data_IF_059600634350
#
_entry.id   IF_059600634350
#
_cell.length_a   1.000
_cell.length_b   1.000
_cell.length_c   1.000
_cell.angle_alpha   90.00
_cell.angle_beta   90.00
_cell.angle_gamma   90.00
#
_symmetry.space_group_name_H-M   'P 1'
#
loop_
_entity.id
_entity.type
_entity.pdbx_description
1 polymer ?
#
# COMPACT_ATOMS: atom_id res chain seq x y z
N UNK A 1 31.31 6.42 -1.30
CA UNK A 1 30.65 5.08 -0.19
C UNK A 1 29.90 5.51 1.02
N UNK A 2 28.48 5.13 1.02
CA UNK A 2 27.49 5.52 2.13
C UNK A 2 26.41 4.75 1.60
N UNK A 3 26.36 4.22 0.70
CA UNK A 3 24.72 3.65 0.24
C UNK A 3 24.88 2.17 1.73
N UNK A 4 26.28 2.10 2.37
CA UNK A 4 25.97 1.08 3.68
C UNK A 4 25.29 1.89 4.55
N UNK A 5 25.39 2.91 4.40
CA UNK A 5 24.92 3.73 5.94
C UNK A 5 23.31 3.48 6.22
N UNK A 6 22.80 3.98 4.40
CA UNK A 6 21.38 4.28 4.03
C UNK A 6 20.71 3.20 4.11
N UNK A 7 21.59 1.99 3.75
CA UNK A 7 20.67 0.74 4.03
C UNK A 7 20.62 0.08 5.75
N UNK A 8 21.54 0.52 6.38
CA UNK A 8 21.58 0.11 7.72
C UNK A 8 20.38 0.90 8.27
N UNK A 9 20.32 2.21 8.14
CA UNK A 9 18.99 3.51 8.66
C UNK A 9 17.58 2.73 7.93
N UNK A 10 17.48 2.20 6.99
CA UNK A 10 16.67 1.65 6.39
C UNK A 10 16.36 0.23 7.15
N UNK A 11 17.12 -0.63 7.62
CA UNK A 11 17.12 -1.71 7.90
C UNK A 11 16.61 -1.41 9.39
N UNK A 12 17.31 -0.30 10.11
CA UNK A 12 16.52 0.16 11.87
C UNK A 12 15.45 0.46 11.73
N UNK A 13 15.21 1.43 10.74
CA UNK A 13 13.68 1.73 10.85
C UNK A 13 12.63 0.31 10.55
N UNK A 14 13.03 -0.78 9.87
CA UNK A 14 11.91 -1.62 9.73
C UNK A 14 11.96 -2.28 10.47
N UNK A 15 12.83 -3.07 11.23
CA UNK A 15 12.83 -3.56 12.69
C UNK A 15 12.02 -3.07 13.78
N UNK A 16 12.49 -1.91 13.54
CA UNK A 16 11.60 -0.57 15.00
C UNK A 16 10.34 -0.82 14.34
N UNK A 17 10.14 -0.99 13.31
CA UNK A 17 7.98 -0.80 12.86
C UNK A 17 7.96 -2.32 13.34
N UNK A 18 8.34 -3.43 12.40
CA UNK A 18 8.62 -5.00 12.62
C UNK A 18 8.15 -4.93 14.65
N UNK A 19 9.06 -4.85 15.26
CA UNK A 19 8.52 -4.77 16.77
C UNK A 19 7.34 -4.09 17.37
N UNK A 20 7.16 -2.83 16.44
CA UNK A 20 5.94 -2.08 17.16
C UNK A 20 4.63 -2.69 16.42
N UNK A 21 4.45 -3.73 15.86
CA UNK A 21 3.35 -4.60 15.25
C UNK A 21 3.08 -3.91 13.88
N UNK A 22 4.34 -3.47 13.01
CA UNK A 22 4.10 -3.81 11.33
C UNK A 22 4.59 -4.94 11.15
N UNK A 23 4.16 -5.74 9.85
CA UNK A 23 4.66 -6.47 9.25
C UNK A 23 6.02 -5.78 8.24
N UNK A 24 6.74 -6.27 8.34
CA UNK A 24 7.60 -6.73 8.14
C UNK A 24 8.95 -7.98 7.34
N UNK A 25 9.22 -8.10 6.38
CA UNK A 25 10.19 -8.99 5.87
C UNK A 25 11.10 -8.26 4.98
N UNK A 26 12.42 -9.23 5.07
CA UNK A 26 13.48 -9.15 4.29
C UNK A 26 13.11 -9.06 2.46
N UNK A 27 13.25 -8.46 1.77
CA UNK A 27 12.75 -8.60 0.62
C UNK A 27 11.80 -8.94 0.00
N UNK A 28 10.54 -8.78 0.78
CA UNK A 28 9.64 -9.10 0.22
C UNK A 28 8.70 -8.00 -0.80
N UNK A 29 9.76 -6.41 -1.29
CA UNK A 29 9.23 -5.99 -2.18
C UNK A 29 9.35 -6.69 -3.89
N UNK A 30 9.47 -7.86 -3.96
CA UNK A 30 9.54 -8.62 -5.02
C UNK A 30 7.94 -9.01 -5.21
N UNK A 31 7.22 -9.38 -3.84
CA UNK A 31 5.72 -9.60 -4.08
C UNK A 31 5.17 -8.38 -3.73
N UNK A 32 5.23 -6.97 -4.45
CA UNK A 32 5.00 -5.28 -4.77
C UNK A 32 4.19 -5.70 -6.03
N UNK A 33 3.04 -5.64 -6.49
CA UNK A 33 2.48 -5.64 -7.44
C UNK A 33 2.55 -4.03 -8.43
N UNK A 34 3.98 -3.84 -9.14
CA UNK A 34 3.95 -2.52 -9.89
C UNK A 34 2.54 -2.24 -10.71
N UNK A 35 1.96 -3.21 -11.00
CA UNK A 35 0.81 -2.42 -12.39
C UNK A 35 -0.16 -1.81 -11.61
N UNK A 36 -0.28 -2.57 -10.22
CA UNK A 36 -1.63 -2.01 -9.53
C UNK A 36 -1.28 -0.82 -8.55
N UNK A 37 -0.12 -0.85 -8.10
CA UNK A 37 0.67 -0.31 -7.15
C UNK A 37 -0.21 -0.90 -5.59
N UNK A 38 -0.21 -2.09 -5.62
CA UNK A 38 -1.12 -2.74 -4.68
C UNK A 38 0.28 -4.01 -3.88
N UNK A 39 -0.18 -4.31 -2.36
CA UNK A 39 0.33 -5.43 -1.96
C UNK A 39 -0.68 -6.55 -1.83
N UNK A 40 -0.50 -7.17 -2.95
CA UNK A 40 -1.62 -8.13 -3.33
C UNK A 40 -2.26 -9.40 -1.68
N UNK A 41 -0.98 -10.25 -1.30
CA UNK A 41 -1.32 -10.53 0.05
C UNK A 41 -2.14 -10.06 0.85
N UNK A 42 -1.98 -9.08 1.25
CA UNK A 42 -2.32 -8.03 2.17
C UNK A 42 -3.97 -8.25 2.34
N UNK A 43 -3.91 -7.39 0.99
CA UNK A 43 -5.68 -7.12 0.52
C UNK A 43 -6.48 -8.06 0.83
N UNK A 44 -5.80 -9.82 0.22
CA UNK A 44 -6.52 -10.76 0.31
C UNK A 44 -6.90 -11.05 1.66
N UNK A 45 -5.52 -10.98 2.59
CA UNK A 45 -5.55 -11.54 3.33
C UNK A 45 -6.91 -10.58 4.32
N UNK A 46 -6.62 -9.39 4.57
CA UNK A 46 -7.64 -8.00 5.31
C UNK A 46 -9.03 -9.23 5.05
N UNK A 47 -9.62 -8.52 3.55
CA UNK A 47 -10.59 -9.57 3.00
C UNK A 47 -11.40 -11.01 3.36
N UNK A 48 -9.98 -11.23 3.47
CA UNK A 48 -10.91 -12.74 4.29
C UNK A 48 -10.74 -12.73 5.52
N UNK A 49 -10.46 -12.04 6.62
CA UNK A 49 -10.83 -11.87 8.16
C UNK A 49 -11.69 -10.86 8.29
N UNK A 50 -11.89 -9.98 7.51
CA UNK A 50 -12.89 -8.30 7.96
C UNK A 50 -14.18 -9.06 7.49
N UNK A 51 -14.18 -9.75 6.25
CA UNK A 51 -15.20 -9.88 5.35
C UNK A 51 -15.94 -11.19 4.77
N UNK A 52 -15.33 -12.01 5.58
CA UNK A 52 -15.43 -13.66 4.84
C UNK A 52 -16.48 -14.07 4.04
N UNK A 53 -18.13 -13.69 4.34
CA UNK A 53 -18.76 -13.24 3.54
C UNK A 53 -19.04 -13.28 1.93
N UNK A 54 -18.21 -12.10 1.72
CA UNK A 54 -17.70 -11.17 1.17
C UNK A 54 -16.95 -11.77 0.01
N UNK A 55 -16.07 -12.61 0.51
CA UNK A 55 -14.57 -13.11 0.15
C UNK A 55 -15.06 -14.83 -0.77
N UNK A 56 -16.39 -15.06 0.56
CA UNK A 56 -16.81 -16.42 -0.22
C UNK A 56 -17.53 -16.16 -1.56
N UNK A 57 -18.30 -14.84 -1.62
CA UNK A 57 -19.56 -14.88 -2.48
C UNK A 57 -18.37 -14.29 -3.91
N UNK A 58 -17.56 -13.50 -3.70
CA UNK A 58 -16.46 -13.49 -4.76
C UNK A 58 -15.53 -14.80 -5.49
N UNK A 59 -15.41 -15.42 -4.74
CA UNK A 59 -14.95 -17.05 -5.16
C UNK A 59 -15.61 -17.98 -5.44
N UNK A 60 -17.19 -18.16 -5.05
CA UNK A 60 -18.38 -19.13 -5.89
C UNK A 60 -18.27 -18.18 -7.16
N UNK A 61 -18.27 -16.93 -7.23
CA UNK A 61 -18.72 -16.40 -8.65
C UNK A 61 -17.62 -16.65 -9.73
N UNK A 62 -16.23 -15.93 -9.28
CA UNK A 62 -15.53 -16.21 -10.12
C UNK A 62 -13.99 -17.01 -9.91
N UNK A 63 -14.13 -18.25 -8.77
CA UNK A 63 -13.11 -19.08 -8.86
C UNK A 63 -11.66 -18.97 -8.16
N UNK A 64 -10.86 -18.99 -9.05
CA UNK A 64 -9.16 -18.44 -9.23
C UNK A 64 -9.44 -17.04 -9.78
N UNK A 65 -10.05 -16.35 -10.29
CA UNK A 65 -10.02 -14.85 -10.74
C UNK A 65 -10.19 -14.40 -9.82
N UNK A 66 -11.08 -14.66 -8.68
CA UNK A 66 -11.52 -13.71 -7.56
C UNK A 66 -9.87 -12.39 -7.14
N UNK A 67 -9.06 -13.25 -7.07
CA UNK A 67 -7.93 -12.26 -6.34
C UNK A 67 -7.76 -11.25 -7.95
N UNK A 68 -7.87 -11.73 -9.03
CA UNK A 68 -7.25 -10.27 -9.70
C UNK A 68 -8.32 -9.35 -10.26
N UNK A 69 -9.52 -10.27 -10.25
CA UNK A 69 -10.88 -9.40 -10.46
C UNK A 69 -11.07 -8.16 -9.00
N UNK A 70 -10.35 -8.65 -7.49
CA UNK A 70 -10.78 -7.73 -6.53
C UNK A 70 -9.59 -6.65 -6.56
N UNK A 71 -8.13 -6.93 -7.05
CA UNK A 71 -7.34 -6.23 -7.34
C UNK A 71 -7.35 -5.15 -8.25
N UNK A 72 -7.67 -5.49 -9.41
CA UNK A 72 -8.01 -4.92 -10.42
C UNK A 72 -9.44 -3.83 -10.20
N UNK A 73 -10.02 -3.97 -9.65
CA UNK A 73 -11.16 -3.00 -9.41
C UNK A 73 -11.04 -2.10 -7.99
N UNK A 74 -9.97 -2.56 -7.40
CA UNK A 74 -9.65 -1.53 -6.34
C UNK A 74 -8.46 -0.68 -7.20
N UNK A 75 -7.72 -1.19 -8.22
CA UNK A 75 -7.02 0.29 -8.40
C UNK A 75 -8.01 0.91 -9.80
N UNK A 76 -8.71 0.43 -10.32
CA UNK A 76 -9.89 1.10 -11.14
C UNK A 76 -10.67 2.31 -10.20
N UNK A 77 -11.27 1.93 -8.93
CA UNK A 77 -11.73 3.22 -7.97
C UNK A 77 -10.66 3.84 -7.30
N UNK A 78 -9.24 3.60 -7.28
CA UNK A 78 -8.24 4.39 -6.43
C UNK A 78 -8.22 5.20 -7.53
N UNK A 79 -8.33 5.12 -9.53
CA UNK A 79 -8.13 5.95 -10.46
C UNK A 79 -9.34 6.96 -10.34
N UNK A 80 -10.22 6.43 -10.28
CA UNK A 80 -12.03 7.00 -10.24
C UNK A 80 -12.33 7.85 -9.14
N UNK A 81 -11.94 7.46 -7.52
CA UNK A 81 -12.07 8.47 -6.80
C UNK A 81 -11.25 8.62 -5.77
N UNK A 82 -10.49 8.21 -5.94
CA UNK A 82 -8.66 8.53 -5.10
C UNK A 82 -8.56 7.27 -3.89
N UNK A 83 -7.31 7.99 -3.43
CA UNK A 83 -7.00 7.24 -2.39
C UNK A 83 -7.63 7.10 -0.90
N UNK A 84 -8.18 8.38 -0.53
CA UNK A 84 -8.49 8.73 0.68
C UNK A 84 -9.79 8.79 0.95
N UNK A 85 -10.75 8.86 -0.49
CA UNK A 85 -11.98 8.36 -0.97
C UNK A 85 -12.45 6.98 -0.23
N UNK A 86 -11.93 5.94 -1.15
CA UNK A 86 -11.70 4.31 -1.01
C UNK A 86 -11.30 4.23 0.39
N UNK A 87 -10.39 4.36 1.26
CA UNK A 87 -10.24 3.98 2.58
C UNK A 87 -10.99 4.22 3.24
N UNK A 88 -12.09 5.30 3.09
CA UNK A 88 -13.12 5.86 4.05
C UNK A 88 -14.38 5.22 3.50
N UNK A 89 -14.65 4.75 2.56
CA UNK A 89 -16.03 4.34 1.72
C UNK A 89 -15.68 2.86 0.83
N UNK A 90 -14.75 2.29 0.71
CA UNK A 90 -14.45 0.88 0.41
C UNK A 90 -14.72 0.88 -1.19
N UNK A 91 -14.90 -0.12 -1.71
CA UNK A 91 -15.27 -0.31 -3.51
C UNK A 91 -16.31 -0.77 -3.24
N UNK A 92 -17.00 -0.59 -4.08
CA UNK A 92 -18.09 -1.44 -4.97
C UNK A 92 -17.67 -2.37 -6.19
N UNK A 93 -18.21 -3.57 -5.57
CA UNK A 93 -17.90 -4.97 -6.27
C UNK A 93 -19.43 -5.32 -6.99
N UNK A 94 -19.17 -6.24 -8.30
CA UNK A 94 -20.28 -6.68 -8.76
C UNK A 94 -20.97 -8.08 -7.82
N UNK A 95 -21.93 -8.02 -7.81
CA UNK A 95 -22.42 -9.43 -6.84
C UNK A 95 -22.36 -9.00 -5.27
N UNK A 96 -21.65 -8.06 -4.66
CA UNK A 96 -21.66 -7.83 -3.15
C UNK A 96 -22.93 -6.97 -3.28
N UNK A 97 -23.42 -6.67 -1.70
CA UNK A 97 -24.85 -5.86 -1.16
C UNK A 97 -24.47 -4.95 -0.66
N UNK A 98 -23.00 -4.41 -0.62
CA UNK A 98 -22.61 -3.54 -0.03
C UNK A 98 -21.33 -2.96 -0.15
N UNK A 99 -20.41 -1.78 -0.30
CA UNK A 99 -18.99 -1.60 -0.38
C UNK A 99 -18.28 -2.46 0.39
N UNK A 100 -17.24 -3.18 -0.06
CA UNK A 100 -15.70 -4.03 0.64
C UNK A 100 -15.17 -2.86 1.19
N UNK A 101 -15.54 -2.51 2.49
CA UNK A 101 -14.00 -2.50 3.13
C UNK A 101 -12.93 -2.16 2.86
N UNK A 102 -12.04 -1.14 2.77
CA UNK A 102 -10.37 -1.68 2.94
C UNK A 102 -9.86 -1.09 4.26
N UNK A 103 -10.06 -0.63 5.13
CA UNK A 103 -10.21 -0.66 6.53
C UNK A 103 -10.70 -0.36 7.33
N UNK A 104 -10.94 -0.97 9.19
CA UNK A 104 -11.51 -0.50 9.99
C UNK A 104 -11.15 0.37 10.55
N UNK A 105 -11.63 1.75 10.40
CA UNK A 105 -10.84 2.85 11.51
C UNK A 105 -11.44 2.36 13.16
N UNK A 106 -10.84 2.87 13.98
CA UNK A 106 -10.42 2.91 15.69
C UNK A 106 -11.52 3.27 15.96
N UNK A 107 -12.79 2.28 16.74
CA UNK A 107 -14.24 3.15 17.22
C UNK A 107 -13.97 3.82 17.96
N UNK A 108 -14.98 4.95 18.13
CA UNK A 108 -15.34 5.84 19.48
C UNK A 108 -15.32 5.12 20.37
N UNK A 109 -16.18 3.90 20.87
CA UNK A 109 -16.42 3.56 22.07
C UNK A 109 -16.47 1.45 21.65
N UNK A 110 -15.52 0.99 22.28
CA UNK A 110 -15.23 -0.38 22.21
C UNK A 110 -16.55 -1.70 22.65
N UNK A 111 -17.67 -0.70 22.02
CA UNK A 111 -19.45 -1.80 22.34
C UNK A 111 -19.24 -2.51 21.71
N UNK A 112 -18.75 -2.49 20.27
CA UNK A 112 -18.85 -4.23 19.25
C UNK A 112 -18.00 -4.57 19.20
N UNK A 113 -17.81 -6.27 19.57
CA UNK A 113 -16.98 -6.91 19.75
C UNK A 113 -16.35 -6.99 18.25
N UNK A 114 -17.34 -7.29 16.86
CA UNK A 114 -17.02 -7.52 15.72
C UNK A 114 -15.89 -6.53 15.13
N UNK A 115 -16.14 -5.10 15.48
CA UNK A 115 -15.83 -3.65 14.79
C UNK A 115 -13.95 -3.90 15.52
N UNK A 116 -14.28 -3.86 16.54
CA UNK A 116 -13.32 -4.11 17.42
C UNK A 116 -11.85 -5.09 16.35
N UNK A 117 -12.76 -6.27 16.29
CA UNK A 117 -11.96 -7.84 15.92
C UNK A 117 -11.11 -6.86 14.64
N UNK A 118 -12.06 -6.55 13.65
CA UNK A 118 -12.24 -5.63 12.30
C UNK A 118 -10.78 -4.56 12.35
N UNK A 119 -10.85 -3.97 13.45
CA UNK A 119 -9.95 -3.08 13.68
C UNK A 119 -8.15 -3.59 13.74
N UNK A 120 -8.34 -4.81 14.85
CA UNK A 120 -7.20 -5.29 15.30
C UNK A 120 -6.79 -6.18 13.92
N UNK A 121 -7.65 -6.46 13.21
CA UNK A 121 -7.10 -7.23 11.70
C UNK A 121 -6.39 -6.30 10.95
N UNK A 122 -6.34 -4.65 11.30
CA UNK A 122 -5.83 -4.08 10.32
C UNK A 122 -4.09 -3.96 10.00
N UNK A 123 -3.73 -4.32 8.98
CA UNK A 123 -2.66 -4.73 8.19
C UNK A 123 -1.69 -3.44 8.05
N UNK A 124 -0.62 -3.47 8.52
CA UNK A 124 0.03 -1.87 8.55
C UNK A 124 1.62 -2.77 8.20
N UNK A 125 1.93 -2.45 6.79
CA UNK A 125 3.54 -2.96 6.76
C UNK A 125 3.97 -1.80 6.02
N UNK A 126 5.46 -2.15 6.19
CA UNK A 126 6.42 -1.29 5.91
C UNK A 126 7.80 -2.26 4.59
N UNK A 127 7.54 -1.72 3.43
CA UNK A 127 8.60 -2.23 2.58
C UNK A 127 9.57 -1.43 2.10
N UNK A 128 10.52 -1.79 2.11
CA UNK A 128 11.58 -1.68 1.45
C UNK A 128 12.04 -1.28 0.15
N UNK A 129 12.46 -0.40 -0.16
CA UNK A 129 13.51 -0.53 -1.57
C UNK A 129 12.17 -0.91 -2.55
N UNK A 130 11.12 -0.11 -2.97
CA UNK A 130 10.14 -0.78 -3.73
C UNK A 130 10.64 -0.15 -5.04
N UNK A 131 10.45 -1.18 -5.89
CA UNK A 131 10.88 -0.97 -7.25
C UNK A 131 9.26 -0.67 -8.07
N UNK A 132 8.55 0.42 -8.19
CA UNK A 132 7.90 1.13 -8.14
C UNK A 132 7.10 0.96 -10.41
N UNK A 133 8.18 1.28 -11.06
CA UNK A 133 7.77 1.29 -12.45
C UNK A 133 8.09 0.14 -13.26
N UNK A 134 7.02 0.36 -14.00
CA UNK A 134 7.44 -1.31 -15.36
C UNK A 134 8.42 -0.72 -16.34
N UNK A 135 8.99 0.48 -16.25
CA UNK A 135 9.76 1.45 -17.36
C UNK A 135 11.06 1.66 -16.75
N UNK A 136 11.52 1.64 -15.42
CA UNK A 136 12.96 1.86 -14.78
C UNK A 136 12.65 0.94 -13.40
N UNK A 137 13.61 0.74 -13.20
CA UNK A 137 14.19 0.12 -11.58
C UNK A 137 14.59 1.04 -10.70
N UNK A 138 14.03 2.25 -10.54
CA UNK A 138 14.12 3.49 -9.98
C UNK A 138 12.86 2.95 -8.24
N UNK A 139 14.04 2.87 -7.31
CA UNK A 139 13.37 2.63 -5.92
C UNK A 139 12.63 3.77 -4.72
N UNK A 140 11.63 3.47 -4.07
CA UNK A 140 11.23 4.63 -3.15
C UNK A 140 11.80 3.64 -2.07
N UNK A 141 12.68 4.26 -1.03
CA UNK A 141 13.08 3.38 0.02
C UNK A 141 12.58 3.22 0.99
N UNK A 142 11.10 3.21 1.53
CA UNK A 142 10.26 2.94 2.14
C UNK A 142 8.59 2.98 1.34
N UNK A 143 7.62 1.94 1.30
CA UNK A 143 6.45 2.66 1.40
C UNK A 143 5.75 1.56 2.29
N UNK A 144 4.65 2.82 3.04
CA UNK A 144 3.67 2.36 4.13
C UNK A 144 2.66 2.01 3.59
N UNK A 145 1.92 1.00 3.74
CA UNK A 145 0.76 0.52 3.36
C UNK A 145 -0.17 -0.08 4.41
N UNK A 146 -1.45 0.24 4.41
CA UNK A 146 -2.65 -0.54 5.08
C UNK A 146 -3.71 -0.89 4.49
N UNK A 147 -3.62 -2.49 4.51
CA UNK A 147 -4.20 -3.49 4.25
C UNK A 147 -3.60 -3.83 2.17
N UNK A 148 -2.82 -3.47 2.13
CA UNK A 148 -1.69 -3.51 1.31
C UNK A 148 -2.00 -2.67 -0.49
N UNK A 149 -3.22 -1.17 0.42
CA UNK A 149 -2.74 -0.13 -0.09
C UNK A 149 -1.79 0.90 0.17
N UNK A 150 -1.02 1.15 -0.96
CA UNK A 150 0.04 2.77 -0.30
C UNK A 150 -0.35 3.79 0.29
N UNK A 151 -0.22 4.12 1.27
CA UNK A 151 -1.05 5.17 2.46
C UNK A 151 0.02 6.55 1.97
N UNK A 152 1.48 5.97 2.24
CA UNK A 152 2.94 6.99 2.27
C UNK A 152 3.60 6.12 1.70
N UNK A 153 4.98 7.41 0.88
CA UNK A 153 6.11 6.94 0.38
C UNK A 153 6.93 7.61 1.46
N UNK A 154 8.32 7.00 1.54
CA UNK A 154 9.38 7.29 2.64
C UNK A 154 11.01 7.41 1.88
N UNK A 155 11.21 8.51 1.78
CA UNK A 155 12.95 8.91 0.96
C UNK A 155 14.06 9.20 2.72
N UNK A 156 14.84 8.55 2.33
CA UNK A 156 15.82 8.65 4.04
C UNK A 156 16.85 9.30 3.22
N UNK A 157 17.75 10.14 4.25
CA UNK A 157 19.08 10.45 3.71
C UNK A 157 19.60 10.38 5.18
N UNK A 158 21.02 10.51 5.36
CA UNK A 158 21.90 10.47 6.18
C UNK A 158 22.59 11.99 6.23
N UNK A 159 22.58 12.48 7.12
CA UNK A 159 23.18 14.44 7.04
C UNK A 159 24.80 14.17 6.81
N UNK A 160 25.65 13.13 6.77
CA UNK A 160 26.74 12.59 6.51
C UNK A 160 27.12 12.76 5.11
N UNK A 161 25.95 12.83 4.60
CA UNK A 161 26.18 13.38 2.68
C UNK A 161 25.40 14.48 2.26
N UNK A 162 24.11 14.27 2.44
CA UNK A 162 23.15 14.74 1.99
C UNK A 162 21.80 15.43 3.20
N UNK A 163 21.46 16.30 2.55
CA UNK A 163 20.62 17.38 3.35
C UNK A 163 18.94 16.99 3.35
N UNK A 164 18.37 17.44 4.10
CA UNK A 164 17.09 16.99 3.81
C UNK A 164 16.15 17.86 2.54
N UNK A 165 16.60 18.78 2.41
CA UNK A 165 16.24 19.81 1.16
C UNK A 165 16.57 18.74 -0.56
N UNK A 166 17.87 18.36 -0.28
CA UNK A 166 18.40 16.89 -1.44
C UNK A 166 17.14 15.90 -1.22
N UNK A 167 16.56 15.27 -0.36
CA UNK A 167 15.58 14.61 -0.52
C UNK A 167 14.55 15.41 -1.25
N UNK A 168 14.40 16.20 -0.51
CA UNK A 168 12.82 16.67 -1.20
C UNK A 168 12.92 17.18 -2.91
N UNK A 169 14.14 17.44 -2.64
CA UNK A 169 14.47 17.76 -4.47
C UNK A 169 14.79 16.77 -5.11
N UNK A 170 15.24 15.34 -4.96
CA UNK A 170 14.88 14.21 -5.44
C UNK A 170 13.39 13.79 -5.39
N UNK A 171 12.44 13.97 -4.31
CA UNK A 171 11.58 13.25 -4.55
C UNK A 171 10.62 14.12 -5.59
N UNK A 172 10.74 15.73 -5.59
CA UNK A 172 9.74 16.74 -6.82
C UNK A 172 10.14 16.31 -7.93
N UNK A 173 11.68 16.11 -8.55
CA UNK A 173 12.04 16.46 -9.57
C UNK A 173 12.71 14.80 -10.49
N UNK A 174 12.90 13.97 -9.40
CA UNK A 174 12.96 12.40 -9.85
C UNK A 174 12.25 11.59 -9.85
N UNK A 175 11.57 11.65 -9.09
CA UNK A 175 9.87 10.90 -8.71
C UNK A 175 8.83 11.32 -9.42
N UNK A 176 8.70 11.29 -10.52
CA UNK A 176 7.61 12.04 -11.80
C UNK A 176 6.41 11.00 -11.63
N UNK A 177 5.15 11.82 -11.07
CA UNK A 177 4.17 10.98 -11.08
C UNK A 177 4.08 10.33 -12.58
N UNK A 178 4.29 11.75 -13.67
CA UNK A 178 3.36 11.62 -14.70
C UNK A 178 4.90 12.09 -15.89
N UNK A 179 5.82 10.28 -16.52
CA UNK A 179 7.07 10.69 -17.13
C UNK A 179 6.33 11.14 -18.19
N UNK A 180 7.13 11.72 -19.12
CA UNK A 180 7.03 12.29 -20.25
C UNK A 180 6.94 11.33 -21.61
N UNK A 181 5.55 11.37 -22.10
CA UNK A 181 5.43 9.48 -22.73
C UNK A 181 5.59 8.10 -22.79
N UNK A 182 5.12 8.41 -21.10
CA UNK A 182 4.23 7.42 -20.62
C UNK A 182 3.38 7.48 -19.53
N UNK A 183 2.73 6.19 -18.91
CA UNK A 183 1.76 6.30 -18.78
C UNK A 183 2.08 6.79 -17.15
N UNK A 184 0.81 6.77 -16.33
CA UNK A 184 1.02 7.84 -15.33
C UNK A 184 1.52 6.58 -14.20
N UNK A 185 2.59 6.67 -13.29
CA UNK A 185 3.49 5.71 -11.95
C UNK A 185 2.09 5.85 -10.85
N UNK A 186 1.68 4.16 -11.15
CA UNK A 186 0.93 4.16 -9.94
C UNK A 186 0.49 4.51 -8.40
N UNK A 187 1.68 4.59 -8.34
CA UNK A 187 2.29 4.35 -6.89
C UNK A 187 2.36 5.87 -6.40
N UNK A 188 2.81 6.88 -7.34
CA UNK A 188 3.31 8.59 -7.07
C UNK A 188 2.20 9.33 -7.58
N UNK A 189 0.83 8.80 -8.37
CA UNK A 189 -0.26 9.49 -8.64
C UNK A 189 -1.36 10.22 -8.01
N UNK A 190 -1.23 11.20 -7.69
CA UNK A 190 -2.29 12.08 -6.40
C UNK A 190 -3.91 12.06 -7.63
N UNK A 191 -4.38 11.41 -6.86
CA UNK A 191 -4.98 11.30 -5.62
C UNK A 191 -4.94 9.79 -5.43
N UNK A 192 -4.46 9.25 -6.77
CA UNK A 192 -4.92 7.54 -6.57
C UNK A 192 -4.01 6.77 -5.89
N UNK A 193 -2.50 7.16 -6.18
CA UNK A 193 -1.80 6.48 -5.29
C UNK A 193 -1.58 7.08 -4.04
N UNK A 194 0.40 6.73 -3.31
CA UNK A 194 0.33 7.56 -2.29
C UNK A 194 0.37 8.77 -2.05
N UNK A 195 -0.42 9.23 -0.64
CA UNK A 195 -1.15 10.71 -0.27
C UNK A 195 0.13 11.61 -0.04
N UNK A 196 1.37 11.17 0.28
CA UNK A 196 2.31 12.02 0.21
C UNK A 196 3.51 10.96 0.16
#
# INVERSE_FOLDING_TARGET
MNLHQEISFEAEICDHLAANGWLYTDGEAAAFDRVRALFPADVVAWVRASQPNAWDTLTKSHGAAAESLLLDRIRKQLDERGMLDVIRHGVEMIGLRAPLALAQFKPALAMNADILARYQANRLRVVRQVRYSLANENAIDLVLFLNGLPVATVELKTDFTQSVADAVDQYKFDRLPNPKGRAPEPLLSFPSGALV
#
